data_IF_769495316077
#
_entry.id   IF_769495316077
#
_cell.length_a   1.000
_cell.length_b   1.000
_cell.length_c   1.000
_cell.angle_alpha   90.00
_cell.angle_beta   90.00
_cell.angle_gamma   90.00
#
_symmetry.space_group_name_H-M   'P 1'
#
loop_
_entity.id
_entity.type
_entity.pdbx_description
1 polymer ?
#
# COMPACT_ATOMS: atom_id res chain seq x y z
N UNK A 1 -26.42 -8.81 17.82
CA UNK A 1 -26.25 -7.13 17.47
C UNK A 1 -24.47 -7.03 17.30
N UNK A 2 -25.29 -6.39 16.04
CA UNK A 2 -23.24 -6.21 15.76
C UNK A 2 -22.94 -4.95 16.64
N UNK A 3 -22.03 -5.29 16.88
CA UNK A 3 -21.40 -4.20 17.49
C UNK A 3 -20.38 -2.95 16.49
N UNK A 4 -21.28 -1.77 16.05
CA UNK A 4 -20.93 -1.23 15.60
C UNK A 4 -19.56 -0.62 16.17
N UNK A 5 -18.48 -0.63 15.47
CA UNK A 5 -17.15 0.17 15.63
C UNK A 5 -17.29 1.50 15.45
N UNK A 6 -17.82 2.38 16.48
CA UNK A 6 -18.46 3.73 16.40
C UNK A 6 -17.10 4.48 16.48
N UNK A 7 -16.97 5.43 15.66
CA UNK A 7 -15.90 6.05 15.05
C UNK A 7 -16.69 7.86 16.30
N UNK A 8 -15.74 8.02 16.59
CA UNK A 8 -15.78 9.88 17.21
C UNK A 8 -15.79 10.77 15.88
N UNK A 9 -16.89 11.45 16.08
CA UNK A 9 -16.68 12.46 15.10
C UNK A 9 -15.57 13.07 14.01
N UNK A 10 -14.49 12.75 14.59
CA UNK A 10 -13.21 13.31 13.38
C UNK A 10 -12.85 12.08 13.77
N UNK A 11 -12.35 10.76 12.68
CA UNK A 11 -12.23 9.30 12.70
C UNK A 11 -10.37 9.71 12.96
N UNK A 12 -9.44 8.92 13.63
CA UNK A 12 -8.43 9.10 14.02
C UNK A 12 -7.83 7.76 13.52
N UNK A 13 -6.53 8.15 13.17
CA UNK A 13 -5.94 6.93 12.16
C UNK A 13 -4.64 6.70 13.18
N UNK A 14 -3.94 5.17 13.01
CA UNK A 14 -2.74 4.54 12.91
C UNK A 14 -2.26 4.31 12.12
N UNK A 15 -0.78 4.54 11.61
CA UNK A 15 -0.22 3.71 10.53
C UNK A 15 1.14 3.19 11.59
N UNK A 16 1.27 1.60 11.08
CA UNK A 16 2.15 0.92 11.90
C UNK A 16 2.84 -0.44 10.81
N UNK A 17 3.87 -0.97 11.02
CA UNK A 17 4.47 -2.22 10.01
C UNK A 17 3.23 -2.56 10.56
N UNK A 18 3.03 -3.90 9.48
CA UNK A 18 2.41 -5.43 9.08
C UNK A 18 3.24 -6.28 9.83
N UNK A 19 3.45 -6.34 11.68
CA UNK A 19 4.27 -8.15 12.23
C UNK A 19 3.40 -9.75 11.33
N UNK A 20 3.99 -10.59 11.40
CA UNK A 20 3.67 -11.82 11.27
C UNK A 20 2.96 -12.13 11.67
N UNK A 21 2.39 -11.72 13.60
CA UNK A 21 0.92 -11.85 13.66
C UNK A 21 -0.10 -11.23 13.38
N UNK A 22 -0.08 -10.35 12.10
CA UNK A 22 -1.01 -9.64 11.75
C UNK A 22 -1.64 -9.84 10.52
N UNK A 23 -0.77 -11.08 9.82
CA UNK A 23 -0.85 -11.33 8.44
C UNK A 23 -2.09 -11.93 8.09
N UNK A 24 -2.71 -13.15 8.90
CA UNK A 24 -4.38 -13.49 8.77
C UNK A 24 -4.98 -12.54 8.66
N UNK A 25 -5.29 -11.79 9.39
CA UNK A 25 -6.23 -10.23 9.87
C UNK A 25 -5.97 -9.50 8.33
N UNK A 26 -4.72 -9.31 8.08
CA UNK A 26 -4.25 -8.16 7.09
C UNK A 26 -4.82 -8.92 5.68
N UNK A 27 -4.70 -10.21 5.35
CA UNK A 27 -4.84 -10.75 4.31
C UNK A 27 -6.55 -11.05 4.24
N UNK A 28 -7.19 -11.33 5.04
CA UNK A 28 -8.81 -11.30 4.93
C UNK A 28 -9.24 -10.45 5.13
N UNK A 29 -9.00 -9.23 5.14
CA UNK A 29 -8.86 -7.43 4.84
C UNK A 29 -9.09 -7.44 3.29
N UNK A 30 -7.51 -7.26 3.11
CA UNK A 30 -7.05 -7.51 1.20
C UNK A 30 -7.65 -8.21 0.14
N UNK A 31 -8.79 -9.46 1.26
CA UNK A 31 -9.64 -10.17 -0.01
C UNK A 31 -10.69 -9.79 0.04
N UNK A 32 -10.85 -9.62 1.30
CA UNK A 32 -12.65 -8.43 1.36
C UNK A 32 -12.74 -7.11 0.09
N UNK A 33 -12.08 -6.14 0.60
CA UNK A 33 -11.31 -5.15 -0.24
C UNK A 33 -11.12 -5.58 -1.68
N UNK A 34 -10.71 -6.66 -2.08
CA UNK A 34 -10.82 -7.24 -3.54
C UNK A 34 -11.97 -7.61 -3.72
N UNK A 35 -13.04 -8.43 -3.12
CA UNK A 35 -14.60 -8.98 -4.11
C UNK A 35 -15.28 -7.41 -3.62
N UNK A 36 -15.30 -6.20 -2.90
CA UNK A 36 -15.86 -5.42 -2.94
C UNK A 36 -15.43 -4.29 -4.27
N UNK A 37 -14.30 -4.60 -4.80
CA UNK A 37 -14.09 -3.49 -5.73
C UNK A 37 -14.73 -3.33 -7.13
N UNK A 38 -15.12 -2.13 -7.31
CA UNK A 38 -16.28 -2.59 -8.13
C UNK A 38 -15.56 -2.55 -9.99
N UNK A 39 -13.91 -2.53 -10.13
CA UNK A 39 -13.92 -2.30 -11.27
C UNK A 39 -12.25 -3.38 -11.20
N UNK A 40 -12.59 -4.85 -11.20
CA UNK A 40 -10.98 -5.78 -10.63
C UNK A 40 -10.12 -5.73 -11.54
N UNK A 41 -10.74 -5.52 -13.06
CA UNK A 41 -9.26 -5.01 -13.76
C UNK A 41 -8.45 -4.22 -13.82
N UNK A 42 -8.65 -3.14 -12.94
CA UNK A 42 -7.73 -2.37 -12.03
C UNK A 42 -6.66 -2.71 -11.56
N UNK A 43 -6.85 -4.11 -10.96
CA UNK A 43 -6.14 -4.60 -9.73
C UNK A 43 -5.87 -6.13 -9.87
N UNK A 44 -4.11 -6.05 -10.03
CA UNK A 44 -4.18 -7.29 -9.70
C UNK A 44 -3.63 -7.56 -9.00
N UNK A 45 -4.45 -9.02 -7.97
CA UNK A 45 -4.42 -9.98 -6.55
C UNK A 45 -3.31 -10.60 -6.72
N UNK A 46 -1.90 -10.75 -6.52
CA UNK A 46 -1.33 -11.53 -6.21
C UNK A 46 -1.88 -12.99 -5.29
N UNK A 47 -0.75 -13.71 -5.71
CA UNK A 47 -1.24 -14.92 -4.38
C UNK A 47 -1.03 -15.03 -2.85
N UNK A 48 -1.92 -15.75 -2.57
CA UNK A 48 -1.39 -15.62 -0.97
C UNK A 48 0.10 -15.71 -0.41
N UNK A 49 0.49 -16.53 -0.56
CA UNK A 49 1.97 -17.23 -0.86
C UNK A 49 2.95 -15.62 -1.12
N UNK A 50 2.85 -15.01 -2.42
CA UNK A 50 3.56 -13.99 -2.48
C UNK A 50 3.70 -12.58 -2.02
N UNK A 51 2.20 -12.71 -1.63
CA UNK A 51 1.74 -11.49 -0.68
C UNK A 51 2.62 -11.54 0.92
N UNK A 52 2.32 -12.82 1.44
CA UNK A 52 3.47 -13.25 2.95
C UNK A 52 4.92 -12.86 2.59
N UNK A 53 5.14 -13.18 1.19
CA UNK A 53 6.76 -12.83 0.86
C UNK A 53 7.14 -11.61 0.73
N UNK A 54 6.05 -10.54 0.37
CA UNK A 54 6.18 -9.46 -0.19
C UNK A 54 6.17 -8.67 1.07
N UNK A 55 5.37 -8.88 2.12
CA UNK A 55 5.25 -8.36 3.55
C UNK A 55 6.18 -8.94 4.82
N UNK A 56 6.91 -9.72 4.00
CA UNK A 56 7.82 -10.29 4.96
C UNK A 56 9.54 -10.58 4.87
N UNK A 57 9.79 -10.90 3.76
CA UNK A 57 11.18 -11.13 2.98
C UNK A 57 11.63 -10.36 1.82
N UNK A 58 10.78 -10.23 0.77
CA UNK A 58 11.14 -9.04 -0.20
C UNK A 58 10.32 -7.69 -0.06
N UNK A 59 10.11 -7.10 1.28
CA UNK A 59 9.79 -6.05 1.25
C UNK A 59 8.83 -5.89 2.64
N UNK A 60 8.00 -4.77 2.89
CA UNK A 60 7.09 -5.01 4.20
C UNK A 60 6.02 -4.14 4.08
N UNK A 61 4.91 -4.42 4.84
CA UNK A 61 3.79 -4.07 4.82
C UNK A 61 3.49 -2.88 6.07
N UNK A 62 2.04 -1.59 5.54
CA UNK A 62 2.32 -0.97 6.81
C UNK A 62 0.54 -1.34 7.06
N UNK A 63 0.21 -0.86 7.75
CA UNK A 63 -1.50 -1.17 7.82
C UNK A 63 -1.64 0.84 8.61
N UNK A 64 -2.86 0.71 8.25
CA UNK A 64 -3.90 2.20 8.44
C UNK A 64 -4.96 1.34 9.60
N UNK A 65 -4.78 1.47 11.30
CA UNK A 65 -6.24 1.10 11.61
C UNK A 65 -7.02 2.69 11.92
N UNK A 66 -8.14 2.81 11.84
CA UNK A 66 -9.44 3.42 12.46
C UNK A 66 -9.67 3.40 14.06
N UNK A 67 -9.18 4.27 15.27
CA UNK A 67 -8.87 4.47 16.53
C UNK A 67 -10.63 5.35 16.87
N UNK A 68 -11.40 4.29 17.41
CA UNK A 68 -12.22 4.46 18.58
C UNK A 68 -12.15 4.93 19.44
N UNK A 69 -13.13 6.26 20.12
CA UNK A 69 -13.43 6.87 21.44
C UNK A 69 -12.37 6.22 22.30
N UNK A 70 -12.88 4.88 22.40
CA UNK A 70 -12.49 3.57 23.40
C UNK A 70 -11.42 3.15 22.67
N UNK A 71 -10.72 3.23 22.49
CA UNK A 71 -9.36 3.00 22.14
C UNK A 71 -9.05 1.69 21.07
N UNK A 72 -10.46 1.00 21.05
CA UNK A 72 -10.39 -0.12 19.94
C UNK A 72 -10.16 0.05 18.59
N UNK A 73 -9.50 -0.74 17.84
CA UNK A 73 -8.99 -0.40 16.74
C UNK A 73 -9.31 -1.45 15.28
N UNK A 74 -10.12 -1.09 14.36
CA UNK A 74 -10.30 -1.34 13.08
C UNK A 74 -9.56 -0.95 11.93
N UNK A 75 -9.10 -2.34 11.20
CA UNK A 75 -8.75 -2.32 10.12
C UNK A 75 -8.85 -2.08 9.22
N UNK A 76 -8.46 -0.31 8.55
CA UNK A 76 -9.02 0.45 7.55
C UNK A 76 -8.32 0.15 5.94
N UNK A 77 -7.08 0.18 5.97
CA UNK A 77 -6.31 0.20 4.98
C UNK A 77 -4.71 -0.30 5.23
N UNK A 78 -4.18 -0.99 4.24
CA UNK A 78 -3.10 -1.82 3.77
C UNK A 78 -1.95 -0.94 2.64
N UNK A 79 -0.78 -1.53 3.10
CA UNK A 79 0.37 -0.80 2.06
C UNK A 79 1.22 -2.57 1.94
N UNK A 80 1.58 -2.70 0.77
CA UNK A 80 2.98 -3.09 0.66
C UNK A 80 4.40 -2.26 0.10
N UNK A 81 5.57 -2.59 0.24
CA UNK A 81 5.97 -2.35 -0.71
C UNK A 81 7.21 -3.48 -1.08
N UNK A 82 7.42 -3.90 -2.18
CA UNK A 82 8.70 -4.70 -2.52
C UNK A 82 9.89 -3.98 -2.53
N UNK A 83 10.83 -4.57 -2.09
CA UNK A 83 12.02 -4.15 -1.88
C UNK A 83 13.48 -4.72 -2.41
N UNK A 84 13.46 -5.97 -2.79
CA UNK A 84 13.92 -7.01 -2.85
C UNK A 84 13.47 -7.99 -4.25
N UNK A 85 14.10 -9.22 -4.61
CA UNK A 85 13.71 -9.92 -5.23
C UNK A 85 12.87 -9.58 -6.55
N UNK A 86 12.98 -8.41 -7.34
CA UNK A 86 12.44 -7.65 -8.26
C UNK A 86 12.48 -8.41 -9.90
N UNK A 87 13.84 -8.74 -9.84
CA UNK A 87 14.39 -9.34 -11.12
C UNK A 87 13.77 -9.11 -12.45
N UNK A 88 12.96 -9.43 -12.97
CA UNK A 88 12.64 -8.62 -14.39
C UNK A 88 11.17 -8.11 -14.75
N UNK A 89 10.95 -8.47 -13.25
CA UNK A 89 10.19 -7.48 -12.87
C UNK A 89 10.25 -5.37 -12.81
N UNK A 90 11.69 -5.32 -12.29
CA UNK A 90 11.69 -4.81 -11.48
C UNK A 90 11.35 -3.16 -12.80
N UNK A 91 10.92 -2.72 -12.08
CA UNK A 91 10.21 -1.04 -12.97
C UNK A 91 11.23 0.32 -13.82
N UNK A 92 13.03 -0.21 -12.59
CA UNK A 92 13.62 0.62 -12.94
C UNK A 92 14.01 0.17 -14.21
N UNK A 93 14.08 -0.63 -15.18
CA UNK A 93 14.33 -1.44 -16.37
C UNK A 93 14.05 0.22 -17.50
N UNK A 94 12.75 0.81 -17.16
CA UNK A 94 12.10 1.82 -17.76
C UNK A 94 12.66 2.93 -17.88
N UNK A 95 13.67 3.35 -16.88
CA UNK A 95 14.58 4.44 -17.06
C UNK A 95 15.87 4.43 -17.54
N UNK A 96 16.22 5.31 -18.11
CA UNK A 96 17.56 5.67 -18.83
C UNK A 96 18.42 6.71 -18.02
N UNK A 97 19.05 6.20 -16.96
CA UNK A 97 20.40 6.85 -16.33
C UNK A 97 21.47 5.81 -16.42
N UNK A 98 22.59 6.88 -16.62
CA UNK A 98 23.85 6.03 -16.37
C UNK A 98 24.23 5.75 -14.95
N UNK A 99 23.58 6.53 -14.17
CA UNK A 99 23.62 6.19 -12.44
C UNK A 99 22.59 4.87 -11.89
N UNK A 100 22.07 4.78 -12.97
CA UNK A 100 20.60 3.75 -11.94
C UNK A 100 20.98 2.71 -11.80
N UNK A 101 20.93 2.36 -10.59
CA UNK A 101 21.04 1.15 -9.50
C UNK A 101 19.66 0.17 -9.73
N UNK A 102 19.91 -0.48 -9.79
CA UNK A 102 18.50 -1.44 -9.62
C UNK A 102 18.24 -1.76 -8.43
N UNK A 103 19.19 -2.27 -7.67
CA UNK A 103 19.27 -2.63 -6.35
C UNK A 103 18.56 -1.17 -5.11
N UNK A 104 18.55 -0.17 -5.95
CA UNK A 104 18.59 1.02 -5.08
C UNK A 104 16.50 1.23 -5.60
N UNK A 105 15.99 0.48 -6.05
CA UNK A 105 14.64 0.80 -6.60
C UNK A 105 13.75 -0.14 -5.92
N UNK A 106 12.71 0.47 -5.40
CA UNK A 106 11.68 -0.08 -4.49
C UNK A 106 10.49 0.09 -5.27
N UNK A 107 9.18 -0.97 -5.20
CA UNK A 107 8.10 -1.08 -5.96
C UNK A 107 6.98 -0.20 -4.81
N UNK A 108 6.36 0.78 -5.08
CA UNK A 108 4.88 0.84 -4.41
C UNK A 108 3.92 -0.07 -4.65
N UNK A 109 4.00 -1.41 -4.43
CA UNK A 109 3.09 -2.71 -5.14
C UNK A 109 2.15 -2.51 -4.98
N UNK A 110 1.01 -2.28 -3.21
CA UNK A 110 -0.26 -2.47 -2.88
C UNK A 110 -0.51 -1.21 -2.65
N UNK A 111 -1.74 -0.83 -2.48
CA UNK A 111 -2.43 0.03 -1.56
C UNK A 111 -3.97 -0.13 -1.98
N UNK A 112 -4.34 -0.85 -0.71
CA UNK A 112 -6.17 -1.12 -0.68
C UNK A 112 -6.83 -0.13 0.90
N UNK A 113 -7.38 0.24 0.55
CA UNK A 113 -8.55 0.92 1.39
C UNK A 113 -9.59 0.67 1.75
N UNK A 114 -10.12 0.19 2.77
CA UNK A 114 -11.72 -0.40 3.24
C UNK A 114 -12.72 0.79 2.55
N UNK A 115 -13.52 0.42 1.83
CA UNK A 115 -14.65 1.14 1.38
C UNK A 115 -15.37 2.46 2.29
N UNK A 116 -15.64 1.67 3.20
CA UNK A 116 -16.29 2.44 4.15
C UNK A 116 -15.39 3.49 5.07
N UNK A 117 -14.12 3.38 4.95
CA UNK A 117 -12.36 4.52 5.11
C UNK A 117 -12.36 5.17 4.28
N UNK A 118 -13.05 5.30 2.55
CA UNK A 118 -12.19 5.95 1.82
C UNK A 118 -12.73 7.35 1.89
N UNK A 119 -12.22 8.82 1.23
CA UNK A 119 -12.28 9.83 1.47
C UNK A 119 -11.61 10.51 3.10
N UNK A 120 -10.93 9.48 3.46
CA UNK A 120 -9.61 10.38 4.57
C UNK A 120 -8.18 10.61 3.91
N UNK A 121 -8.33 10.12 2.50
CA UNK A 121 -6.58 10.60 2.24
C UNK A 121 -5.49 9.06 3.48
N UNK A 122 -6.40 8.22 3.35
CA UNK A 122 -5.33 6.76 3.44
C UNK A 122 -4.29 5.93 2.69
N UNK A 123 -4.65 6.11 1.69
CA UNK A 123 -3.44 5.74 0.33
C UNK A 123 -2.22 6.76 0.37
N UNK A 124 -2.75 7.99 0.47
CA UNK A 124 -1.74 9.09 0.53
C UNK A 124 -0.96 8.97 1.66
N UNK A 125 -1.71 9.20 2.94
CA UNK A 125 -1.05 8.97 4.22
C UNK A 125 -0.01 7.33 4.09
N UNK A 126 -0.53 6.31 3.85
CA UNK A 126 0.39 5.54 3.86
C UNK A 126 1.55 5.47 2.72
N UNK A 127 1.35 6.16 1.80
CA UNK A 127 2.51 5.90 0.83
C UNK A 127 3.05 7.12 1.25
N UNK A 128 2.66 8.16 1.60
CA UNK A 128 3.97 9.24 2.49
C UNK A 128 5.19 8.51 3.51
N UNK A 129 3.89 7.40 4.47
CA UNK A 129 4.87 6.63 5.64
C UNK A 129 6.03 5.83 4.93
N UNK A 130 5.04 5.02 3.71
CA UNK A 130 6.34 4.18 3.13
C UNK A 130 7.50 5.05 2.34
N UNK A 131 7.36 6.04 1.75
CA UNK A 131 8.72 6.66 1.39
C UNK A 131 9.48 6.84 2.30
N UNK A 132 9.11 7.96 3.27
CA UNK A 132 9.82 8.00 4.52
C UNK A 132 10.72 6.50 5.19
N UNK A 133 10.24 5.58 5.21
CA UNK A 133 10.78 4.54 5.44
C UNK A 133 11.81 4.09 4.06
N UNK A 134 11.26 3.86 2.93
CA UNK A 134 11.92 3.40 2.25
C UNK A 134 13.47 4.68 1.49
N UNK A 135 13.57 6.12 1.52
CA UNK A 135 14.00 6.48 1.93
C UNK A 135 15.43 6.50 2.83
N UNK A 136 14.61 6.35 4.38
CA UNK A 136 15.30 5.98 5.48
C UNK A 136 16.39 4.72 5.40
N UNK A 137 16.04 3.90 4.33
CA UNK A 137 16.61 2.51 4.10
C UNK A 137 17.63 2.53 3.50
N UNK A 138 17.69 3.74 2.73
CA UNK A 138 18.54 3.83 1.00
C UNK A 138 18.20 3.59 0.02
N UNK A 139 17.02 3.42 -0.37
CA UNK A 139 16.25 3.67 -1.89
C UNK A 139 15.72 4.83 -2.44
N UNK A 140 16.39 5.46 -3.87
CA UNK A 140 16.48 6.73 -4.27
C UNK A 140 15.74 6.35 -5.47
N UNK A 141 15.33 5.18 -5.74
CA UNK A 141 13.86 5.12 -7.28
C UNK A 141 12.73 4.49 -5.92
N UNK A 142 11.71 5.16 -6.02
CA UNK A 142 10.06 4.34 -6.00
C UNK A 142 9.02 4.90 -6.88
N UNK A 143 9.32 3.35 -7.48
CA UNK A 143 8.27 3.44 -8.88
C UNK A 143 6.77 2.50 -8.47
N UNK A 144 5.82 2.69 -9.20
CA UNK A 144 4.57 1.87 -8.81
C UNK A 144 4.11 2.03 -10.07
N UNK A 145 2.41 1.08 -10.42
CA UNK A 145 1.82 1.12 -11.29
C UNK A 145 0.59 1.48 -10.75
N UNK A 146 -0.03 2.00 -11.76
CA UNK A 146 -1.54 2.77 -11.94
C UNK A 146 -2.44 2.41 -12.86
N UNK A 147 -3.60 1.53 -13.04
CA UNK A 147 -4.53 1.59 -14.05
C UNK A 147 -4.55 3.16 -14.95
N UNK A 148 -4.27 3.04 -16.53
CA UNK A 148 -4.66 4.74 -16.69
C UNK A 148 -6.50 5.04 -16.22
N UNK A 149 -7.20 4.29 -16.49
CA UNK A 149 -8.31 4.44 -15.91
C UNK A 149 -9.32 4.55 -14.10
N UNK A 150 -8.07 4.31 -14.20
CA UNK A 150 -7.72 4.87 -12.06
C UNK A 150 -7.62 5.83 -12.13
N UNK A 151 -8.74 6.89 -11.61
CA UNK A 151 -7.65 8.49 -12.27
C UNK A 151 -7.55 8.74 -10.11
N UNK A 152 -8.12 7.99 -9.45
CA UNK A 152 -8.11 8.06 -7.72
C UNK A 152 -6.27 7.76 -7.55
N UNK A 153 -6.04 6.54 -8.24
CA UNK A 153 -4.50 6.07 -7.61
C UNK A 153 -3.93 6.69 -8.41
N UNK A 154 -3.80 7.31 -9.68
CA UNK A 154 -3.03 8.16 -10.47
C UNK A 154 -2.83 9.54 -10.05
N UNK A 155 -3.87 10.07 -9.54
CA UNK A 155 -3.87 11.33 -8.78
C UNK A 155 -3.41 11.25 -7.87
N UNK A 156 -3.41 10.24 -7.05
CA UNK A 156 -2.53 10.39 -5.28
C UNK A 156 -0.86 10.29 -5.62
N UNK A 157 -0.51 9.24 -6.74
CA UNK A 157 0.82 9.20 -7.13
C UNK A 157 1.17 10.86 -7.36
N UNK A 158 0.40 11.31 -8.66
CA UNK A 158 0.62 12.57 -8.89
C UNK A 158 0.68 13.59 -7.63
N UNK A 159 -0.79 13.57 -6.60
CA UNK A 159 -0.01 14.82 -5.48
C UNK A 159 1.40 14.56 -4.73
N UNK A 160 1.79 13.18 -4.56
CA UNK A 160 2.87 12.98 -3.90
C UNK A 160 4.47 13.09 -5.01
N UNK A 161 4.03 13.23 -6.41
CA UNK A 161 5.48 13.89 -7.23
C UNK A 161 5.93 13.07 -7.67
N UNK A 162 4.85 12.31 -7.90
CA UNK A 162 5.37 11.02 -8.68
C UNK A 162 4.87 11.54 -10.63
N UNK A 163 6.10 10.89 -11.12
CA UNK A 163 5.74 11.35 -12.76
C UNK A 163 5.82 9.98 -13.55
N UNK A 164 4.85 10.60 -14.31
CA UNK A 164 4.84 8.87 -15.50
C UNK A 164 6.03 9.09 -16.54
N UNK A 165 6.32 7.79 -16.64
CA UNK A 165 7.83 7.27 -17.16
C UNK A 165 7.06 6.82 -18.73
N UNK A 166 5.88 5.99 -18.48
CA UNK A 166 5.98 5.43 -19.88
C UNK A 166 4.13 4.85 -20.09
#
# INVERSE_FOLDING_TARGET
MSDQFNLSSVPSFSISRISPEDLPTVLDCMNEIYRELPEKSWFSMDEREDLIRYMTVSGFGLKAEAVAADGRKELAAVFVARTSDLGDENLGSYLEPDDLQLSLVAHMEIVMVRSSYRGNGLQKKLMEAAEEQLRSAGFRWLMGTAHPDNVYSVHNFEQLGYKLVT
#
